data_IF_970129045591
#
_entry.id   IF_970129045591
#
_cell.length_a   1.000
_cell.length_b   1.000
_cell.length_c   1.000
_cell.angle_alpha   90.00
_cell.angle_beta   90.00
_cell.angle_gamma   90.00
#
_symmetry.space_group_name_H-M   'P 1'
#
loop_
_entity.id
_entity.type
_entity.pdbx_description
1 polymer ?
#
# COMPACT_ATOMS: atom_id res chain seq x y z
N UNK A 1 1.76 17.25 -2.17
CA UNK A 1 3.02 16.85 -1.04
C UNK A 1 3.48 15.49 -1.19
N UNK A 2 5.04 15.76 -2.36
CA UNK A 2 5.15 14.38 -2.74
C UNK A 2 6.27 13.75 -1.87
N UNK A 3 6.54 14.12 -0.75
CA UNK A 3 7.85 14.28 -0.11
C UNK A 3 7.13 12.57 0.45
N UNK A 4 6.31 12.03 0.80
CA UNK A 4 5.55 11.39 1.82
C UNK A 4 5.77 9.71 0.99
N UNK A 5 5.83 9.72 0.13
CA UNK A 5 5.99 8.64 -1.20
C UNK A 5 7.18 8.59 -1.39
N UNK A 6 8.40 9.07 -1.46
CA UNK A 6 9.68 9.11 -1.67
C UNK A 6 10.01 8.62 -0.79
N UNK A 7 9.63 8.50 1.04
CA UNK A 7 9.79 8.10 2.24
C UNK A 7 9.55 6.25 2.33
N UNK A 8 8.42 5.68 1.63
CA UNK A 8 7.91 4.74 1.60
C UNK A 8 8.73 3.91 0.50
N UNK A 9 9.48 4.58 -0.40
CA UNK A 9 9.86 4.06 -2.01
C UNK A 9 10.84 3.86 -0.89
N UNK A 10 12.07 4.94 -0.28
CA UNK A 10 13.03 4.48 0.43
C UNK A 10 13.25 3.86 1.48
N UNK A 11 12.29 3.18 2.44
CA UNK A 11 12.06 2.13 3.18
C UNK A 11 11.66 0.76 2.72
N UNK A 12 11.10 0.65 1.40
CA UNK A 12 10.63 -0.31 0.52
C UNK A 12 12.31 -1.03 0.25
N UNK A 13 12.75 0.03 -0.73
CA UNK A 13 14.08 -0.44 -1.61
C UNK A 13 15.09 -0.91 -0.29
N UNK A 14 15.28 -0.12 1.04
CA UNK A 14 16.03 -0.21 1.95
C UNK A 14 16.31 -1.88 2.76
N UNK A 15 14.41 -1.90 3.27
CA UNK A 15 14.48 -3.11 3.61
C UNK A 15 14.71 -4.27 2.82
N UNK A 16 14.35 -4.10 1.61
CA UNK A 16 14.50 -5.06 0.36
C UNK A 16 16.46 -5.34 0.28
N UNK A 17 16.98 -4.51 0.16
CA UNK A 17 18.60 -4.45 -0.30
C UNK A 17 19.21 -5.01 1.33
N UNK A 18 18.77 -5.39 2.29
CA UNK A 18 19.48 -5.61 3.70
C UNK A 18 18.63 -6.88 3.83
N UNK A 19 17.95 -7.63 2.90
CA UNK A 19 17.63 -9.14 2.91
C UNK A 19 18.83 -9.77 3.02
N UNK A 20 18.71 -11.11 4.16
CA UNK A 20 19.61 -11.91 3.93
C UNK A 20 19.85 -12.67 3.08
N UNK A 21 20.76 -13.37 2.39
CA UNK A 21 21.17 -14.47 1.05
C UNK A 21 20.73 -15.39 1.59
N UNK A 22 19.93 -16.40 2.32
CA UNK A 22 19.26 -17.03 3.08
C UNK A 22 17.89 -16.20 3.28
N UNK A 23 17.30 -15.03 2.80
CA UNK A 23 15.92 -14.76 3.10
C UNK A 23 14.92 -15.58 1.67
N UNK A 24 13.59 -15.79 2.63
CA UNK A 24 12.71 -16.67 1.26
C UNK A 24 11.59 -15.67 0.56
N UNK A 25 10.67 -16.15 -0.18
CA UNK A 25 9.47 -15.66 -0.39
C UNK A 25 8.63 -15.04 0.86
N UNK A 26 8.52 -16.09 1.52
CA UNK A 26 8.12 -15.40 3.19
C UNK A 26 8.34 -14.43 3.96
N UNK A 27 9.93 -14.24 3.88
CA UNK A 27 10.42 -12.54 4.43
C UNK A 27 10.17 -11.33 4.11
N UNK A 28 9.90 -11.96 2.49
CA UNK A 28 9.47 -10.70 1.49
C UNK A 28 8.30 -10.05 1.68
N UNK A 29 7.62 -11.41 1.80
CA UNK A 29 5.66 -10.66 2.03
C UNK A 29 5.65 -10.01 3.14
N UNK A 30 6.06 -10.18 4.16
CA UNK A 30 6.56 -9.92 5.64
C UNK A 30 6.96 -8.28 5.97
N UNK A 31 8.09 -7.86 5.10
CA UNK A 31 8.24 -6.89 5.46
C UNK A 31 7.82 -5.72 4.11
N UNK A 32 7.29 -6.27 2.69
CA UNK A 32 6.23 -6.06 2.06
C UNK A 32 4.96 -5.69 2.61
N UNK A 33 4.13 -5.99 3.54
CA UNK A 33 3.34 -6.04 3.88
C UNK A 33 3.14 -5.00 5.07
N UNK A 34 4.11 -5.05 5.99
CA UNK A 34 4.34 -4.07 6.46
C UNK A 34 4.59 -2.57 6.48
N UNK A 35 5.19 -2.46 5.54
CA UNK A 35 5.55 -1.25 4.92
C UNK A 35 4.42 -0.83 4.36
N UNK A 36 3.78 -1.46 3.57
CA UNK A 36 2.45 -1.35 2.89
C UNK A 36 1.04 -0.83 3.98
N UNK A 37 1.35 -1.68 5.19
CA UNK A 37 0.12 -1.07 6.32
C UNK A 37 -0.34 0.48 6.22
N UNK A 38 0.47 1.37 6.10
CA UNK A 38 0.61 2.78 5.99
C UNK A 38 -0.32 3.35 4.71
N UNK A 39 -0.32 3.24 3.54
CA UNK A 39 -0.38 3.42 2.41
C UNK A 39 -1.48 2.60 1.97
N UNK A 40 -1.73 0.76 2.30
CA UNK A 40 -3.06 0.33 1.69
C UNK A 40 -4.12 0.45 2.67
N UNK A 41 -4.43 0.73 3.53
CA UNK A 41 -5.67 1.06 4.13
C UNK A 41 -6.65 2.56 3.59
N UNK A 42 -5.59 3.76 2.83
CA UNK A 42 -5.99 4.70 2.40
C UNK A 42 -6.41 4.55 0.92
N UNK A 43 -5.90 3.92 0.65
CA UNK A 43 -5.99 3.33 -0.75
C UNK A 43 -7.52 2.65 -1.13
N UNK A 44 -7.57 1.73 -0.29
CA UNK A 44 -9.15 0.87 -0.37
C UNK A 44 -10.12 1.47 0.56
N UNK A 45 -10.00 2.98 1.38
CA UNK A 45 -10.81 3.64 2.22
C UNK A 45 -11.50 4.17 0.95
N UNK A 46 -10.39 4.96 0.10
CA UNK A 46 -10.72 5.58 -1.02
C UNK A 46 -11.77 5.26 -2.39
N UNK A 47 -11.10 3.85 -2.28
CA UNK A 47 -12.11 2.98 -3.25
C UNK A 47 -13.19 2.62 -3.04
N UNK A 48 -13.34 2.11 -1.66
CA UNK A 48 -14.63 1.62 -1.17
C UNK A 48 -15.70 2.98 -1.10
N UNK A 49 -14.88 4.59 -0.69
CA UNK A 49 -16.22 5.45 -0.51
C UNK A 49 -16.15 5.64 -2.50
N UNK A 50 -15.35 5.66 -3.05
CA UNK A 50 -15.39 5.62 -4.71
C UNK A 50 -16.60 4.69 -5.08
N UNK A 51 -16.60 3.56 -4.99
CA UNK A 51 -17.63 2.24 -5.26
C UNK A 51 -19.28 2.82 -4.44
N UNK A 52 -19.46 3.41 -3.42
CA UNK A 52 -20.52 3.86 -2.81
C UNK A 52 -20.68 4.91 -3.48
N UNK A 53 -20.19 5.94 -3.98
CA UNK A 53 -20.54 7.31 -4.46
C UNK A 53 -21.09 6.52 -5.92
N UNK A 54 -20.45 5.56 -6.90
CA UNK A 54 -20.84 5.31 -8.00
C UNK A 54 -22.42 4.53 -8.11
N UNK A 55 -23.12 3.83 -6.92
CA UNK A 55 -24.11 3.03 -6.79
C UNK A 55 -24.65 4.42 -6.40
N UNK A 56 -24.49 5.51 -5.44
CA UNK A 56 -25.78 6.25 -5.51
C UNK A 56 -26.27 7.21 -6.66
N UNK A 57 -25.33 7.17 -7.56
CA UNK A 57 -25.63 7.98 -9.05
C UNK A 57 -26.38 7.47 -9.76
N UNK A 58 -26.11 5.94 -9.62
CA UNK A 58 -27.39 5.06 -10.47
C UNK A 58 -28.55 4.47 -9.83
N UNK A 59 -28.64 5.17 -8.58
CA UNK A 59 -30.35 5.37 -7.98
C UNK A 59 -31.08 6.45 -8.28
N UNK A 60 -30.48 7.53 -8.45
CA UNK A 60 -31.35 8.94 -8.59
C UNK A 60 -31.32 9.21 -10.09
N UNK A 61 -31.56 8.04 -11.09
CA UNK A 61 -31.75 8.57 -12.39
C UNK A 61 -32.86 7.30 -12.14
#
# INVERSE_FOLDING_TARGET
MPWSALLILVCFIGGMATDSPGSTMHDFWEVFLFIQIFPFPLVLLSLVWWLVRRKKEKVHV
#
